data_IF_319170243159
#
_entry.id   IF_319170243159
#
_cell.length_a   1.000
_cell.length_b   1.000
_cell.length_c   1.000
_cell.angle_alpha   90.00
_cell.angle_beta   90.00
_cell.angle_gamma   90.00
#
_symmetry.space_group_name_H-M   'P 1'
#
loop_
_entity.id
_entity.type
_entity.pdbx_description
1 polymer ?
#
# COMPACT_ATOMS: atom_id res chain seq x y z
N UNK A 1 -17.49 5.10 -0.66
CA UNK A 1 -17.80 6.43 0.17
C UNK A 1 -17.68 5.91 1.26
N UNK A 2 -17.03 6.31 1.68
CA UNK A 2 -16.90 6.42 3.78
C UNK A 2 -15.84 7.08 4.43
N UNK A 3 -14.18 6.86 3.62
CA UNK A 3 -13.12 7.17 4.15
C UNK A 3 -13.08 8.69 3.38
N UNK A 4 -13.99 8.79 2.88
CA UNK A 4 -13.46 10.47 2.09
C UNK A 4 -13.59 11.45 3.51
N UNK A 5 -14.25 11.34 4.31
CA UNK A 5 -14.82 11.78 5.28
C UNK A 5 -14.29 12.05 6.85
N UNK A 6 -13.40 10.51 7.11
CA UNK A 6 -13.19 10.45 8.58
C UNK A 6 -11.64 10.78 8.76
N UNK A 7 -11.71 12.39 9.17
CA UNK A 7 -10.38 13.08 10.08
C UNK A 7 -10.36 12.52 11.08
N UNK A 8 -11.00 11.96 12.18
CA UNK A 8 -10.84 11.94 13.67
C UNK A 8 -11.26 10.38 13.83
N UNK A 9 -11.41 9.75 15.12
CA UNK A 9 -11.34 8.73 15.39
C UNK A 9 -11.25 8.39 16.62
N UNK A 10 -12.21 8.40 17.81
CA UNK A 10 -11.67 8.47 19.04
C UNK A 10 -12.57 7.02 19.20
N UNK A 11 -11.72 6.44 19.75
CA UNK A 11 -12.04 5.12 20.56
C UNK A 11 -11.86 4.91 22.26
N UNK A 12 -12.90 4.57 22.71
CA UNK A 12 -13.65 4.44 24.16
C UNK A 12 -13.46 3.04 24.32
N UNK A 13 -11.96 2.12 25.08
CA UNK A 13 -12.36 0.96 25.39
C UNK A 13 -12.73 0.87 26.93
N UNK A 14 -13.52 0.91 27.31
CA UNK A 14 -14.53 0.81 28.59
C UNK A 14 -13.70 -0.15 29.31
N UNK A 15 -13.47 -1.49 29.04
CA UNK A 15 -13.07 -2.36 29.39
C UNK A 15 -11.25 -2.47 30.30
N UNK A 16 -10.86 -1.51 29.30
CA UNK A 16 -9.19 -1.28 29.75
C UNK A 16 -9.32 -0.16 30.43
N UNK A 17 -10.00 1.17 29.97
CA UNK A 17 -10.26 2.47 30.28
C UNK A 17 -9.09 3.12 29.43
N UNK A 18 -8.70 2.72 28.40
CA UNK A 18 -8.08 3.27 27.88
C UNK A 18 -8.69 4.13 26.38
N UNK A 19 -8.33 5.28 25.93
CA UNK A 19 -8.77 6.13 25.40
C UNK A 19 -7.70 6.21 24.26
N UNK A 20 -8.03 5.55 22.25
CA UNK A 20 -7.38 5.68 21.62
C UNK A 20 -7.55 6.95 20.54
N UNK A 21 -7.04 7.78 20.51
CA UNK A 21 -7.33 9.07 19.34
C UNK A 21 -6.27 8.81 17.98
N UNK A 22 -6.93 8.51 17.27
CA UNK A 22 -6.52 9.21 15.85
C UNK A 22 -6.86 9.91 14.82
N UNK A 23 -6.20 10.60 14.31
CA UNK A 23 -6.58 11.44 13.84
C UNK A 23 -5.64 11.78 12.19
N UNK A 24 -6.31 12.08 11.34
CA UNK A 24 -6.07 11.71 9.90
C UNK A 24 -5.84 13.15 9.36
N UNK A 25 -4.96 13.80 8.44
CA UNK A 25 -5.04 14.86 8.41
C UNK A 25 -4.05 14.79 6.80
N UNK A 26 -4.84 15.02 5.63
CA UNK A 26 -4.25 15.23 4.08
C UNK A 26 -3.87 16.34 4.15
N UNK A 27 -2.13 16.00 4.10
CA UNK A 27 -1.06 17.53 3.41
C UNK A 27 -1.29 17.92 2.31
N UNK A 28 -0.70 18.87 1.70
CA UNK A 28 -0.05 18.99 0.21
C UNK A 28 0.78 17.83 -0.02
N UNK A 29 1.04 18.03 -1.37
CA UNK A 29 2.01 17.32 -2.54
C UNK A 29 1.90 15.57 -2.09
N UNK A 30 0.82 14.94 -1.58
CA UNK A 30 0.36 13.69 -1.83
C UNK A 30 1.00 13.33 -0.06
N UNK A 31 1.33 13.96 1.18
CA UNK A 31 1.47 13.67 2.06
C UNK A 31 0.10 13.15 3.03
N UNK A 32 0.30 12.52 3.86
CA UNK A 32 -1.09 12.16 4.79
C UNK A 32 0.11 11.89 5.94
N UNK A 33 -0.52 12.44 7.16
CA UNK A 33 -0.36 12.51 8.43
C UNK A 33 -1.09 11.78 9.33
N UNK A 34 -1.24 10.78 10.15
CA UNK A 34 -1.69 10.02 11.53
C UNK A 34 -1.34 10.27 12.39
N UNK A 35 -1.67 11.22 13.83
CA UNK A 35 -1.52 11.33 14.75
C UNK A 35 -2.16 10.49 15.81
N UNK A 36 -1.79 9.45 16.65
CA UNK A 36 -2.54 8.62 16.97
C UNK A 36 -1.04 8.85 18.57
N UNK A 37 -2.45 8.81 19.97
CA UNK A 37 -2.07 9.20 20.94
C UNK A 37 -1.08 10.22 21.24
N UNK A 38 -0.86 11.37 20.42
CA UNK A 38 0.04 12.23 20.49
C UNK A 38 1.58 11.91 19.57
N UNK A 39 1.72 10.58 19.11
CA UNK A 39 2.44 10.22 17.55
C UNK A 39 1.87 10.50 16.74
N UNK A 40 2.76 11.13 16.04
CA UNK A 40 2.48 11.64 14.29
C UNK A 40 3.64 10.54 13.47
N UNK A 41 2.74 10.24 12.73
CA UNK A 41 3.48 9.61 11.70
C UNK A 41 2.82 9.68 9.89
N UNK A 42 4.07 10.60 9.42
CA UNK A 42 3.71 10.52 7.61
C UNK A 42 4.18 9.59 6.96
N UNK A 43 2.90 9.35 6.18
CA UNK A 43 3.39 8.76 4.78
C UNK A 43 3.18 9.21 3.59
N UNK A 44 3.67 9.16 2.13
CA UNK A 44 3.56 9.65 1.04
C UNK A 44 2.25 8.75 0.14
N UNK A 45 2.00 9.25 -0.35
CA UNK A 45 0.31 8.39 -0.55
C UNK A 45 0.23 8.52 -2.18
N UNK A 46 -0.48 6.95 -2.77
CA UNK A 46 -0.22 7.43 -4.73
C UNK A 46 -1.69 6.66 -4.56
N UNK A 47 -2.26 7.23 -5.38
CA UNK A 47 -3.49 6.98 -5.56
C UNK A 47 -4.41 7.03 -7.09
N UNK A 48 -5.08 6.05 -7.39
CA UNK A 48 -5.85 5.71 -8.71
C UNK A 48 -7.07 5.55 -8.43
N UNK A 49 -7.65 6.94 -9.55
CA UNK A 49 -8.88 6.38 -9.46
C UNK A 49 -9.65 5.42 -10.78
N UNK A 50 -10.16 4.35 -10.69
CA UNK A 50 -10.22 2.94 -11.81
C UNK A 50 -11.89 3.55 -12.45
N UNK A 51 -11.55 3.21 -13.49
CA UNK A 51 -13.26 3.18 -14.12
C UNK A 51 -13.52 1.73 -13.81
N UNK A 52 -14.56 1.68 -12.85
CA UNK A 52 -15.38 0.28 -12.17
C UNK A 52 -16.46 -0.42 -13.32
N UNK A 53 -16.84 0.69 -14.24
CA UNK A 53 -17.95 0.81 -15.12
C UNK A 53 -18.55 -1.09 -15.96
N UNK A 54 -17.41 -1.56 -16.05
CA UNK A 54 -17.67 -3.08 -17.02
C UNK A 54 -17.41 -3.64 -15.32
N UNK A 55 -17.11 -3.65 -14.65
CA UNK A 55 -16.84 -4.50 -13.68
C UNK A 55 -17.68 -4.90 -12.38
N UNK A 56 -18.45 -3.84 -11.98
CA UNK A 56 -19.96 -4.03 -11.02
C UNK A 56 -20.94 -3.23 -11.68
N UNK A 57 -21.98 -3.25 -11.58
CA UNK A 57 -22.94 -2.40 -12.28
C UNK A 57 -23.33 -1.63 -10.80
N UNK A 58 -23.67 -0.62 -11.08
CA UNK A 58 -23.88 1.04 -10.52
C UNK A 58 -22.73 1.38 -9.71
N UNK A 59 -21.43 0.73 -9.94
CA UNK A 59 -20.04 1.21 -9.72
C UNK A 59 -19.14 2.28 -10.54
N UNK A 60 -19.57 2.95 -10.61
CA UNK A 60 -18.85 3.85 -12.05
C UNK A 60 -17.44 4.20 -11.83
N UNK A 61 -16.59 4.06 -10.45
CA UNK A 61 -15.48 4.08 -10.07
C UNK A 61 -15.43 4.07 -8.93
N UNK A 62 -13.95 3.58 -8.50
CA UNK A 62 -13.30 3.18 -7.37
C UNK A 62 -12.27 3.90 -7.13
N UNK A 63 -11.76 4.08 -6.00
CA UNK A 63 -10.13 4.14 -5.91
C UNK A 63 -9.37 3.64 -5.40
N UNK A 64 -8.12 2.99 -5.61
CA UNK A 64 -6.60 2.35 -4.97
C UNK A 64 -5.59 3.26 -4.54
N UNK A 65 -5.36 3.06 -3.34
CA UNK A 65 -4.58 3.85 -3.23
C UNK A 65 -3.35 3.31 -1.95
N UNK A 66 -2.07 3.56 -2.45
CA UNK A 66 -0.85 2.96 -1.64
C UNK A 66 -0.84 4.08 -0.70
N UNK A 67 -0.24 3.63 0.69
CA UNK A 67 0.46 4.99 1.66
C UNK A 67 1.86 4.30 2.49
N UNK A 68 2.78 4.87 1.73
CA UNK A 68 4.26 4.55 2.48
C UNK A 68 4.93 5.29 3.45
N UNK A 69 5.04 4.95 4.46
CA UNK A 69 5.74 5.47 5.53
C UNK A 69 6.92 6.37 5.34
N UNK A 70 6.88 7.80 5.97
CA UNK A 70 8.54 8.63 5.38
C UNK A 70 9.27 8.41 6.72
N UNK A 71 9.08 8.41 7.92
CA UNK A 71 9.87 8.22 9.16
C UNK A 71 10.15 6.37 9.27
N UNK A 72 11.35 5.97 8.48
CA UNK A 72 11.46 4.57 9.19
C UNK A 72 13.06 4.74 9.18
N UNK A 73 13.46 4.16 10.26
CA UNK A 73 14.91 3.50 10.86
C UNK A 73 15.20 2.27 10.14
N UNK A 74 16.27 1.87 9.30
CA UNK A 74 15.82 0.11 7.96
C UNK A 74 14.90 -0.04 7.89
N UNK A 75 14.30 -1.18 7.69
CA UNK A 75 13.40 -2.10 7.24
C UNK A 75 11.99 -1.19 7.74
N UNK A 76 10.91 -0.77 6.78
CA UNK A 76 9.86 -0.37 7.50
C UNK A 76 8.67 -1.66 7.76
N UNK A 77 8.29 -1.53 9.37
CA UNK A 77 6.95 -2.50 9.28
C UNK A 77 6.05 -2.82 8.65
N UNK A 78 6.16 -3.99 8.94
CA UNK A 78 4.64 -4.42 8.44
C UNK A 78 3.44 -3.67 8.26
N UNK A 79 2.61 -3.54 7.38
CA UNK A 79 1.18 -2.55 7.47
C UNK A 79 0.46 -2.92 7.09
N UNK A 80 -0.88 -2.82 7.44
CA UNK A 80 -2.57 -3.64 7.08
C UNK A 80 -3.18 -3.40 5.55
N UNK A 81 -3.58 -4.00 5.09
CA UNK A 81 -4.31 -3.45 3.77
C UNK A 81 -5.82 -3.41 4.95
N UNK A 82 -6.55 -2.19 3.74
CA UNK A 82 -7.77 -1.61 4.44
C UNK A 82 -8.93 -1.84 3.86
N UNK A 83 -10.04 -2.20 4.40
CA UNK A 83 -11.35 -2.69 3.19
C UNK A 83 -12.38 -1.40 4.19
N UNK A 84 -12.79 -0.06 4.53
CA UNK A 84 -12.81 0.60 5.29
C UNK A 84 -12.19 0.45 7.01
N UNK A 85 -12.26 -0.76 7.42
CA UNK A 85 -11.39 -1.21 8.77
C UNK A 85 -9.98 -1.53 8.02
N UNK A 86 -9.19 -1.60 8.92
CA UNK A 86 -7.66 -2.92 9.06
C UNK A 86 -8.29 -3.78 8.56
N UNK A 87 -7.51 -4.57 7.60
CA UNK A 87 -7.79 -5.98 7.77
C UNK A 87 -6.56 -6.48 8.00
N UNK A 88 -6.49 -7.81 8.31
CA UNK A 88 -5.10 -8.71 9.03
C UNK A 88 -3.89 -8.38 7.92
N UNK A 89 -2.50 -8.76 8.65
CA UNK A 89 -1.37 -8.30 7.93
C UNK A 89 -1.13 -9.16 6.31
N UNK A 90 -1.23 -9.08 5.40
CA UNK A 90 -0.34 -9.87 3.96
C UNK A 90 1.06 -9.51 3.94
N UNK A 91 1.94 -8.91 4.65
CA UNK A 91 3.26 -9.09 4.45
C UNK A 91 3.93 -7.76 3.93
N UNK A 92 2.97 -7.03 3.08
CA UNK A 92 3.20 -5.50 2.95
C UNK A 92 3.73 -4.70 3.76
N UNK A 93 5.15 -3.48 3.18
CA UNK A 93 5.54 -2.49 4.37
C UNK A 93 4.72 -1.32 4.13
N UNK A 94 4.12 -1.05 3.81
CA UNK A 94 3.10 0.39 3.02
C UNK A 94 1.54 -0.47 3.06
N UNK A 95 0.78 0.85 3.40
CA UNK A 95 -0.48 0.70 3.65
C UNK A 95 -1.27 0.44 2.24
N UNK A 96 -2.50 -0.65 2.32
CA UNK A 96 -2.98 -0.99 0.64
C UNK A 96 -4.36 -0.29 1.27
N UNK A 97 -5.13 0.97 0.63
CA UNK A 97 -6.60 0.88 0.84
C UNK A 97 -7.09 0.55 -0.65
N UNK A 98 -8.04 0.20 -0.30
CA UNK A 98 -9.39 -0.65 -1.62
C UNK A 98 -10.78 -0.61 -1.25
N UNK A 99 -11.71 -0.54 -1.95
CA UNK A 99 -12.84 -0.46 -1.55
C UNK A 99 -13.08 -2.62 -1.74
N UNK A 100 -12.28 -3.09 -1.33
CA UNK A 100 -12.42 -4.71 -1.34
C UNK A 100 -13.06 -5.01 -0.79
N UNK A 101 -14.95 -6.31 -1.45
CA UNK A 101 -15.40 -7.06 -1.29
C UNK A 101 -14.77 -8.27 0.16
N UNK A 102 -15.20 -8.32 1.50
CA UNK A 102 -15.14 -8.99 2.29
C UNK A 102 -15.81 -9.53 2.97
N UNK A 103 -15.78 -11.10 3.46
CA UNK A 103 -16.66 -11.98 4.23
C UNK A 103 -16.92 -11.47 5.68
N UNK A 104 -18.12 -12.20 6.30
CA UNK A 104 -18.95 -11.78 7.02
C UNK A 104 -17.98 -11.46 8.32
N UNK A 105 -16.38 -12.52 8.77
CA UNK A 105 -16.07 -12.05 9.78
C UNK A 105 -15.19 -11.25 9.32
N UNK A 106 -14.61 -10.62 8.41
CA UNK A 106 -13.81 -9.45 7.98
C UNK A 106 -12.56 -9.29 8.24
N UNK A 107 -12.20 -10.67 8.27
CA UNK A 107 -10.56 -11.24 9.08
C UNK A 107 -9.76 -11.05 7.24
N UNK A 108 -10.33 -11.63 6.77
CA UNK A 108 -9.70 -11.63 5.13
C UNK A 108 -10.12 -11.05 4.08
N UNK A 109 -10.02 -10.97 3.09
CA UNK A 109 -10.68 -10.35 1.79
C UNK A 109 -11.30 -11.78 0.78
N UNK A 110 -12.23 -11.42 0.25
CA UNK A 110 -13.50 -12.53 -0.62
C UNK A 110 -12.18 -12.52 -1.78
N UNK A 111 -11.24 -13.92 -1.54
CA UNK A 111 -10.96 -14.36 -2.49
C UNK A 111 -11.63 -15.18 -4.02
N UNK A 112 -12.98 -15.23 -3.65
CA UNK A 112 -13.78 -15.66 -5.10
C UNK A 112 -14.30 -14.58 -6.05
N UNK A 113 -14.25 -13.44 -5.30
CA UNK A 113 -14.96 -12.14 -5.43
C UNK A 113 -13.46 -11.77 -6.72
N UNK A 114 -14.41 -11.32 -8.14
CA UNK A 114 -14.05 -11.05 -9.47
C UNK A 114 -13.64 -9.90 -8.97
N UNK A 115 -14.43 -8.57 -8.15
CA UNK A 115 -14.20 -7.68 -7.97
C UNK A 115 -12.87 -7.14 -7.21
N UNK A 116 -12.20 -8.05 -6.54
CA UNK A 116 -11.49 -7.88 -5.53
C UNK A 116 -10.42 -8.46 -6.43
N UNK A 117 -10.47 -9.43 -7.24
CA UNK A 117 -8.92 -9.91 -8.77
C UNK A 117 -8.48 -8.73 -9.06
N UNK A 118 -10.23 -8.14 -10.39
CA UNK A 118 -9.40 -6.92 -10.78
C UNK A 118 -8.42 -6.26 -9.87
N UNK A 119 -8.87 -5.45 -8.81
CA UNK A 119 -8.60 -4.36 -7.90
C UNK A 119 -6.89 -4.65 -7.47
N UNK A 120 -6.65 -5.92 -7.25
CA UNK A 120 -5.32 -6.72 -6.74
C UNK A 120 -4.87 -6.55 -7.91
N UNK A 121 -4.92 -6.98 -9.53
CA UNK A 121 -4.39 -6.84 -10.71
C UNK A 121 -3.71 -5.10 -11.28
N UNK A 122 -4.45 -4.27 -10.53
CA UNK A 122 -4.21 -2.83 -10.54
C UNK A 122 -3.11 -2.45 -9.18
N UNK A 123 -3.00 -3.50 -8.25
CA UNK A 123 -1.50 -2.87 -7.41
C UNK A 123 -0.38 -2.68 -8.13
N UNK A 124 0.59 -3.61 -8.97
CA UNK A 124 1.45 -3.38 -9.50
C UNK A 124 1.76 -2.30 -10.01
N UNK A 125 0.76 -1.99 -11.27
CA UNK A 125 0.75 -0.76 -11.46
C UNK A 125 1.07 0.60 -10.91
N UNK A 126 0.14 0.42 -9.73
CA UNK A 126 -0.18 1.73 -9.06
C UNK A 126 0.86 2.16 -8.23
N UNK A 127 1.82 0.64 -7.64
CA UNK A 127 2.89 0.80 -6.85
C UNK A 127 4.36 1.31 -7.80
N UNK A 128 4.52 0.91 -9.16
CA UNK A 128 5.26 1.79 -10.09
C UNK A 128 5.12 2.92 -9.93
N UNK A 129 4.11 3.50 -10.02
CA UNK A 129 3.64 4.98 -10.11
C UNK A 129 4.25 5.81 -9.12
N UNK A 130 4.30 4.98 -7.90
CA UNK A 130 4.91 5.70 -6.76
C UNK A 130 6.48 5.57 -6.64
N UNK A 131 7.30 4.95 -7.42
CA UNK A 131 8.34 5.28 -7.56
C UNK A 131 8.50 6.72 -8.56
N UNK A 132 8.16 6.69 -9.18
CA UNK A 132 8.00 8.17 -10.01
C UNK A 132 7.50 9.66 -9.01
N UNK A 133 6.88 9.25 -8.29
CA UNK A 133 6.44 9.92 -7.04
C UNK A 133 7.31 10.53 -6.00
N UNK A 134 8.44 9.28 -5.92
CA UNK A 134 9.08 9.38 -5.12
C UNK A 134 10.76 10.18 -5.29
N UNK A 135 10.66 9.74 -6.93
CA UNK A 135 12.32 9.99 -7.57
C UNK A 135 12.04 12.06 -7.29
N UNK A 136 10.46 12.34 -7.34
CA UNK A 136 10.59 14.00 -7.82
C UNK A 136 9.63 14.57 -6.50
N UNK A 137 9.16 13.82 -5.01
CA UNK A 137 9.13 14.72 -4.17
C UNK A 137 10.13 15.21 -3.70
N UNK A 138 9.34 16.49 -2.82
CA UNK A 138 10.40 17.27 -2.10
C UNK A 138 11.25 17.08 -1.21
N UNK A 139 10.43 15.56 -0.31
CA UNK A 139 10.97 15.48 0.58
C UNK A 139 12.33 14.61 0.51
N UNK A 140 12.52 14.54 -0.60
CA UNK A 140 13.78 13.17 -1.02
C UNK A 140 15.05 13.92 -1.96
N UNK A 141 16.44 14.12 -1.59
CA UNK A 141 17.27 15.01 -2.30
C UNK A 141 17.53 13.67 -3.37
N UNK A 142 17.98 13.85 -4.67
CA UNK A 142 18.70 12.92 -5.43
C UNK A 142 18.63 11.96 -5.66
N UNK A 143 19.10 10.58 -5.04
CA UNK A 143 18.48 9.50 -4.62
C UNK A 143 17.89 9.06 -3.74
N UNK A 144 17.79 9.66 -2.63
CA UNK A 144 17.22 9.35 -1.40
C UNK A 144 15.87 8.78 -1.67
N UNK A 145 14.88 9.46 -2.82
CA UNK A 145 13.77 8.48 -2.89
C UNK A 145 13.76 7.53 -3.88
N UNK A 146 14.63 7.08 -4.22
CA UNK A 146 14.90 5.62 -4.82
C UNK A 146 15.41 5.05 -3.77
N UNK A 147 16.43 5.02 -2.91
CA UNK A 147 16.58 4.71 -2.06
C UNK A 147 15.60 4.42 -1.07
N UNK A 148 15.00 4.93 -0.49
CA UNK A 148 13.69 4.71 0.16
C UNK A 148 12.10 4.03 -0.34
N UNK A 149 12.60 4.41 -1.72
CA UNK A 149 11.06 3.99 -2.18
C UNK A 149 11.80 2.15 -2.11
N UNK A 150 12.50 1.65 -2.30
CA UNK A 150 13.22 0.20 -2.59
C UNK A 150 13.07 -0.17 -0.79
N UNK A 151 12.78 0.39 0.28
CA UNK A 151 12.37 -0.38 1.31
C UNK A 151 11.38 -1.18 0.88
N UNK A 152 10.47 -0.86 0.12
CA UNK A 152 8.82 -0.86 -0.16
C UNK A 152 8.67 -2.29 -1.28
N UNK A 153 9.61 -2.84 -1.50
CA UNK A 153 9.43 -3.94 -3.05
C UNK A 153 8.99 -4.86 -1.76
N UNK A 154 7.87 -5.65 -2.38
CA UNK A 154 7.98 -7.12 -1.26
C UNK A 154 8.27 -7.75 -2.03
N UNK A 155 8.72 -8.49 -1.40
CA UNK A 155 9.49 -10.04 -1.32
C UNK A 155 8.44 -11.30 -2.08
N UNK A 156 8.62 -11.54 -2.83
CA UNK A 156 7.40 -12.84 -2.61
C UNK A 156 7.18 -13.59 -1.84
N UNK A 157 8.35 -14.18 -0.88
CA UNK A 157 7.84 -15.56 0.05
C UNK A 157 7.29 -14.73 1.18
N UNK A 158 7.42 -12.89 1.43
CA UNK A 158 7.03 -12.18 2.55
C UNK A 158 5.41 -11.81 2.14
N UNK A 159 4.71 -12.06 1.33
CA UNK A 159 2.89 -11.76 1.13
C UNK A 159 2.31 -12.91 1.26
N UNK A 160 1.69 -12.86 1.53
CA UNK A 160 0.39 -14.21 1.32
C UNK A 160 -0.61 -14.06 1.15
N UNK A 161 -1.28 -15.20 0.79
CA UNK A 161 -2.36 -15.78 0.48
C UNK A 161 -2.94 -14.89 -0.87
N UNK A 162 -3.84 -14.00 -0.88
CA UNK A 162 -4.43 -13.71 -2.00
C UNK A 162 -3.88 -12.77 -2.71
N UNK A 163 -3.02 -11.91 -1.98
CA UNK A 163 -1.83 -10.57 -2.64
C UNK A 163 -0.60 -11.26 -3.21
N UNK A 164 -0.47 -13.03 -2.81
CA UNK A 164 1.02 -13.28 -3.70
C UNK A 164 1.39 -12.99 -5.29
N UNK A 165 0.67 -12.91 -6.18
CA UNK A 165 0.79 -12.41 -7.39
C UNK A 165 1.52 -10.72 -7.34
N UNK A 166 0.84 -10.51 -6.44
CA UNK A 166 1.24 -8.51 -7.04
C UNK A 166 2.68 -8.29 -6.03
N UNK A 167 3.32 -8.88 -5.35
CA UNK A 167 5.01 -8.95 -5.27
C UNK A 167 5.38 -9.63 -6.40
N UNK A 168 5.40 -10.69 -6.89
CA UNK A 168 5.65 -11.47 -8.30
C UNK A 168 5.78 -10.38 -9.45
N UNK A 169 4.39 -10.05 -9.67
CA UNK A 169 4.42 -8.78 -10.56
C UNK A 169 5.23 -7.68 -10.95
N UNK A 170 5.13 -7.26 -9.17
CA UNK A 170 6.06 -6.12 -8.96
C UNK A 170 7.36 -6.27 -9.48
N UNK A 171 8.17 -7.51 -8.84
CA UNK A 171 9.48 -7.71 -9.43
C UNK A 171 9.92 -7.45 -10.88
N UNK A 172 8.62 -8.60 -11.76
CA UNK A 172 8.75 -8.85 -13.10
C UNK A 172 9.36 -7.68 -13.92
N UNK A 173 8.15 -6.64 -13.23
CA UNK A 173 8.38 -5.16 -13.91
C UNK A 173 9.67 -4.25 -13.37
N UNK A 174 9.89 -3.97 -12.23
CA UNK A 174 11.05 -4.10 -11.91
C UNK A 174 12.18 -4.35 -12.52
N UNK A 175 12.30 -5.87 -12.80
CA UNK A 175 13.30 -6.49 -13.44
C UNK A 175 12.96 -5.67 -14.92
N UNK A 176 12.53 -5.41 -15.61
CA UNK A 176 12.12 -4.44 -17.20
C UNK A 176 12.79 -3.23 -16.52
N UNK A 177 12.91 -2.73 -15.85
CA UNK A 177 13.14 -1.46 -16.03
C UNK A 177 14.60 -1.33 -16.08
N UNK A 178 15.30 -0.15 -17.04
CA UNK A 178 16.48 -0.13 -17.68
C UNK A 178 17.81 -0.10 -16.90
N UNK A 179 17.38 1.23 -15.74
CA UNK A 179 18.14 1.21 -14.93
C UNK A 179 18.39 0.27 -13.96
N UNK A 180 17.97 -0.39 -13.27
CA UNK A 180 17.87 -1.51 -12.35
C UNK A 180 18.62 -2.53 -12.74
N UNK A 181 20.11 -2.47 -12.30
CA UNK A 181 20.71 -3.53 -12.61
C UNK A 181 20.20 -5.29 -12.18
N UNK A 182 19.49 -5.59 -13.16
CA UNK A 182 19.45 -6.95 -13.43
C UNK A 182 20.82 -8.09 -13.56
N UNK A 183 21.16 -8.30 -12.24
CA UNK A 183 22.14 -9.30 -12.71
C UNK A 183 21.76 -10.74 -13.67
N UNK A 184 21.62 -10.58 -14.79
CA UNK A 184 22.10 -11.49 -15.26
C UNK A 184 23.55 -12.16 -15.53
N UNK A 185 24.03 -12.73 -14.44
CA UNK A 185 25.08 -13.41 -14.48
C UNK A 185 25.56 -14.44 -15.30
N UNK A 186 26.60 -14.58 -16.75
CA UNK A 186 26.67 -15.49 -16.95
C UNK A 186 27.20 -16.93 -16.32
N UNK A 187 26.67 -17.84 -16.12
CA UNK A 187 27.08 -19.06 -15.49
C UNK A 187 28.90 -19.59 -15.53
N UNK A 188 29.45 -19.09 -14.15
CA UNK A 188 30.42 -19.82 -13.83
C UNK A 188 30.82 -21.42 -13.65
N UNK A 189 31.04 -21.71 -15.25
CA UNK A 189 31.62 -23.14 -15.14
C UNK A 189 32.98 -23.05 -14.65
N UNK A 190 32.94 -23.47 -13.06
CA UNK A 190 34.32 -23.88 -12.60
C UNK A 190 34.86 -25.18 -12.90
N UNK A 191 36.81 -24.87 -13.68
CA UNK A 191 37.24 -25.43 -13.62
C UNK A 191 37.75 -26.41 -12.18
#
# INVERSE_FOLDING_TARGET
MFLHRLQHIFIVNKVSDINHTMRRRNLADDLLEIEHNGDTNRYLVVRKILDASKMKENVATTELSLAFPLETSGIPDKQPVFAFLPLRNYGFRFMIQGDFDVPSSREDVDRDSIWNQWLRSELPALFLQALSTFQKHRCFKSFEGLCHFLKFVPLPDEILDFFQPVARQIMQQLKALPWLPAREGPGLQLL
#
